data_IF_641920330435
#
_entry.id   IF_641920330435
#
_cell.length_a   1.000
_cell.length_b   1.000
_cell.length_c   1.000
_cell.angle_alpha   90.00
_cell.angle_beta   90.00
_cell.angle_gamma   90.00
#
_symmetry.space_group_name_H-M   'P 1'
#
loop_
_entity.id
_entity.type
_entity.pdbx_description
1 polymer ?
2 non-polymer ?
3 non-polymer ?
4 non-polymer ?
5 non-polymer ?
6 water ?
#
# COMPACT_ATOMS: atom_id res chain seq x y z
N UNK A 24 25.94 -17.99 -0.38
CA UNK A 24 25.48 -17.64 -1.72
C UNK A 24 24.04 -18.07 -1.94
N UNK A 25 23.45 -17.59 -3.02
CA UNK A 25 22.09 -17.97 -3.36
C UNK A 25 22.11 -19.24 -4.18
N UNK A 26 21.20 -20.17 -3.88
CA UNK A 26 21.05 -21.34 -4.71
C UNK A 26 20.45 -20.91 -6.06
N UNK A 27 20.43 -21.83 -7.02
CA UNK A 27 19.94 -21.50 -8.35
C UNK A 27 18.46 -21.17 -8.25
N UNK A 28 17.74 -21.96 -7.47
CA UNK A 28 16.31 -21.77 -7.28
C UNK A 28 16.02 -20.41 -6.64
N UNK A 29 16.93 -19.96 -5.78
CA UNK A 29 16.73 -18.70 -5.11
C UNK A 29 16.96 -17.56 -6.08
N UNK A 30 17.94 -17.71 -6.97
CA UNK A 30 18.17 -16.73 -8.01
C UNK A 30 17.01 -16.68 -9.00
N UNK A 31 16.42 -17.84 -9.27
CA UNK A 31 15.30 -17.92 -10.19
C UNK A 31 14.10 -17.22 -9.60
N UNK A 32 13.88 -17.47 -8.31
CA UNK A 32 12.78 -16.89 -7.57
C UNK A 32 12.79 -15.35 -7.59
N UNK A 33 13.93 -14.76 -7.25
CA UNK A 33 14.10 -13.31 -7.29
C UNK A 33 13.91 -12.78 -8.70
N UNK A 34 14.49 -13.49 -9.66
CA UNK A 34 14.37 -13.17 -11.06
C UNK A 34 12.91 -13.11 -11.49
N UNK A 35 12.13 -14.10 -11.12
CA UNK A 35 10.74 -14.07 -11.56
C UNK A 35 9.93 -12.98 -10.87
N UNK A 36 10.25 -12.68 -9.61
CA UNK A 36 9.57 -11.62 -8.91
C UNK A 36 9.91 -10.25 -9.49
N UNK A 37 11.18 -10.05 -9.81
CA UNK A 37 11.65 -8.79 -10.39
C UNK A 37 11.06 -8.60 -11.77
N UNK A 38 10.92 -9.69 -12.51
CA UNK A 38 10.30 -9.65 -13.82
C UNK A 38 8.86 -9.16 -13.69
N UNK A 39 8.15 -9.72 -12.72
CA UNK A 39 6.75 -9.39 -12.50
C UNK A 39 6.59 -7.92 -12.08
N UNK A 40 7.48 -7.45 -11.21
CA UNK A 40 7.48 -6.06 -10.80
C UNK A 40 7.71 -5.12 -11.99
N UNK A 41 8.75 -5.42 -12.75
CA UNK A 41 9.10 -4.67 -13.96
C UNK A 41 7.90 -4.54 -14.92
N UNK A 42 7.15 -5.62 -15.11
CA UNK A 42 6.09 -5.58 -16.10
C UNK A 42 4.81 -4.90 -15.60
N UNK A 43 4.64 -4.79 -14.30
CA UNK A 43 3.35 -4.40 -13.75
C UNK A 43 3.38 -3.17 -12.83
N UNK A 44 4.56 -2.62 -12.61
CA UNK A 44 4.66 -1.42 -11.77
C UNK A 44 4.92 -0.20 -12.65
N UNK A 45 3.87 0.59 -12.85
CA UNK A 45 3.95 1.85 -13.59
C UNK A 45 4.60 2.92 -12.70
N UNK A 46 5.93 2.94 -12.66
CA UNK A 46 6.65 3.72 -11.65
C UNK A 46 6.53 5.22 -11.87
N UNK A 47 6.26 5.61 -13.10
CA UNK A 47 6.03 7.02 -13.43
C UNK A 47 4.54 7.38 -13.47
N UNK A 48 3.68 6.41 -13.18
CA UNK A 48 2.23 6.61 -13.16
C UNK A 48 1.68 7.18 -14.49
N UNK A 49 2.35 6.85 -15.58
CA UNK A 49 2.00 7.36 -16.91
C UNK A 49 0.61 6.96 -17.36
N UNK A 50 0.13 5.83 -16.89
CA UNK A 50 -1.14 5.33 -17.40
C UNK A 50 -2.28 5.57 -16.42
N UNK A 51 -2.01 6.33 -15.38
CA UNK A 51 -3.06 6.77 -14.46
C UNK A 51 -3.69 8.03 -15.02
N UNK A 52 -4.92 7.93 -15.50
CA UNK A 52 -5.62 9.07 -16.05
C UNK A 52 -7.13 8.92 -15.88
N UNK A 53 -7.89 9.93 -16.29
CA UNK A 53 -9.35 9.97 -16.13
C UNK A 53 -9.81 9.88 -14.70
N UNK A 54 -8.98 10.33 -13.77
CA UNK A 54 -9.33 10.24 -12.35
C UNK A 54 -10.12 11.47 -11.91
N UNK A 55 -10.88 11.32 -10.84
CA UNK A 55 -11.66 12.44 -10.32
C UNK A 55 -10.74 13.37 -9.48
N UNK A 56 -11.11 14.65 -9.42
CA UNK A 56 -10.38 15.65 -8.62
C UNK A 56 -11.39 16.38 -7.74
N UNK A 57 -10.96 16.92 -6.60
CA UNK A 57 -11.87 17.75 -5.79
C UNK A 57 -12.45 18.92 -6.57
N UNK A 58 -13.75 19.17 -6.39
CA UNK A 58 -14.47 20.24 -7.06
C UNK A 58 -13.94 21.64 -6.81
N UNK A 59 -14.45 22.59 -7.61
CA UNK A 59 -14.01 23.99 -7.57
C UNK A 59 -15.11 24.90 -7.07
N UNK A 74 -29.60 11.49 15.21
CA UNK A 74 -29.40 10.08 15.54
C UNK A 74 -28.07 9.89 16.26
N UNK A 75 -28.15 9.48 17.52
CA UNK A 75 -26.98 9.42 18.40
C UNK A 75 -26.00 8.30 18.04
N UNK A 76 -26.52 7.22 17.46
CA UNK A 76 -25.68 6.16 16.92
C UNK A 76 -24.94 6.70 15.69
N UNK A 77 -25.69 7.38 14.82
CA UNK A 77 -25.13 8.04 13.65
C UNK A 77 -24.15 9.16 14.02
N UNK A 78 -24.49 9.93 15.06
CA UNK A 78 -23.63 11.02 15.53
C UNK A 78 -22.25 10.49 15.95
N UNK A 79 -22.24 9.30 16.51
CA UNK A 79 -20.99 8.69 16.96
C UNK A 79 -20.20 8.15 15.77
N UNK A 80 -20.92 7.73 14.74
CA UNK A 80 -20.27 7.25 13.52
C UNK A 80 -19.47 8.37 12.87
N UNK A 81 -20.11 9.51 12.66
CA UNK A 81 -19.47 10.66 12.03
C UNK A 81 -18.25 11.15 12.83
N UNK A 82 -18.37 11.21 14.14
CA UNK A 82 -17.25 11.63 14.98
C UNK A 82 -16.01 10.78 14.72
N UNK A 83 -16.21 9.48 14.62
CA UNK A 83 -15.12 8.53 14.38
C UNK A 83 -14.53 8.71 12.98
N UNK A 84 -15.41 8.78 11.98
CA UNK A 84 -14.97 8.98 10.61
C UNK A 84 -14.22 10.30 10.45
N UNK A 85 -14.69 11.34 11.15
CA UNK A 85 -14.01 12.63 11.13
C UNK A 85 -12.61 12.49 11.70
N UNK A 86 -12.48 11.76 12.81
CA UNK A 86 -11.18 11.52 13.42
C UNK A 86 -10.29 10.71 12.49
N UNK A 87 -10.86 9.68 11.87
CA UNK A 87 -10.14 8.83 10.92
C UNK A 87 -9.59 9.68 9.76
N UNK A 88 -10.45 10.50 9.17
CA UNK A 88 -10.11 11.25 7.97
C UNK A 88 -9.03 12.32 8.16
N UNK A 89 -9.12 13.11 9.22
CA UNK A 89 -8.18 14.22 9.41
C UNK A 89 -6.82 13.72 9.94
N UNK A 90 -6.72 12.42 10.17
CA UNK A 90 -5.52 11.87 10.76
C UNK A 90 -4.42 11.73 9.73
N UNK A 91 -4.77 11.92 8.46
CA UNK A 91 -3.79 11.87 7.40
C UNK A 91 -4.17 12.83 6.27
N UNK A 92 -3.69 14.08 6.38
CA UNK A 92 -4.01 15.13 5.42
C UNK A 92 -2.88 15.37 4.42
N UNK A 93 -3.23 15.37 3.14
CA UNK A 93 -2.26 15.70 2.11
C UNK A 93 -2.79 16.76 1.17
N UNK A 94 -1.88 17.59 0.69
CA UNK A 94 -2.19 18.43 -0.46
C UNK A 94 -1.77 17.67 -1.71
N UNK A 95 -2.23 18.13 -2.85
CA UNK A 95 -2.02 17.43 -4.09
C UNK A 95 -1.47 18.39 -5.13
N UNK A 96 -0.48 17.92 -5.89
CA UNK A 96 0.06 18.70 -6.99
C UNK A 96 0.02 17.89 -8.27
N UNK A 97 -0.35 18.56 -9.36
CA UNK A 97 -0.31 17.99 -10.73
C UNK A 97 0.55 18.83 -11.63
N UNK A 98 1.66 18.26 -12.10
CA UNK A 98 2.54 18.92 -13.08
C UNK A 98 2.16 18.54 -14.51
N UNK A 99 1.66 19.49 -15.26
CA UNK A 99 1.32 19.23 -16.64
C UNK A 99 2.56 18.99 -17.49
N UNK A 100 2.41 18.19 -18.55
CA UNK A 100 3.47 17.96 -19.52
C UNK A 100 3.96 19.28 -20.14
N UNK A 101 3.04 20.25 -20.26
CA UNK A 101 3.35 21.56 -20.83
C UNK A 101 4.12 22.45 -19.87
N UNK A 102 4.17 22.06 -18.60
CA UNK A 102 4.92 22.84 -17.61
C UNK A 102 4.02 23.60 -16.66
N UNK A 103 2.73 23.54 -16.91
CA UNK A 103 1.76 24.13 -16.00
C UNK A 103 1.77 23.34 -14.70
N UNK A 104 1.38 24.00 -13.61
CA UNK A 104 1.22 23.31 -12.33
C UNK A 104 -0.11 23.65 -11.66
N UNK A 105 -0.90 22.62 -11.36
CA UNK A 105 -2.08 22.73 -10.50
C UNK A 105 -1.76 22.29 -9.08
N UNK A 106 -2.24 23.04 -8.09
CA UNK A 106 -2.01 22.71 -6.68
C UNK A 106 -3.28 22.81 -5.88
N UNK A 107 -3.54 21.78 -5.08
CA UNK A 107 -4.74 21.73 -4.26
C UNK A 107 -4.38 21.60 -2.80
N UNK A 108 -4.82 22.58 -2.02
CA UNK A 108 -4.73 22.57 -0.57
C UNK A 108 -6.10 22.20 -0.01
N UNK A 109 -6.16 21.14 0.82
CA UNK A 109 -7.43 20.60 1.32
C UNK A 109 -8.10 21.57 2.30
N UNK A 110 -9.42 21.43 2.49
CA UNK A 110 -10.17 22.28 3.42
C UNK A 110 -9.94 21.90 4.88
N UNK A 111 -10.33 22.77 5.81
CA UNK A 111 -10.36 22.42 7.21
C UNK A 111 -11.65 21.67 7.53
N UNK A 112 -11.66 20.90 8.61
CA UNK A 112 -12.91 20.27 9.04
C UNK A 112 -13.79 21.36 9.64
N UNK A 113 -14.95 21.60 9.01
CA UNK A 113 -15.91 22.56 9.54
C UNK A 113 -17.27 21.89 9.78
N UNK A 114 -17.25 20.61 10.14
CA UNK A 114 -18.44 19.85 10.49
C UNK A 114 -19.35 19.52 9.33
N UNK A 115 -18.80 19.49 8.12
CA UNK A 115 -19.59 19.23 6.92
C UNK A 115 -18.96 18.21 6.00
N UNK A 116 -19.47 18.11 4.78
CA UNK A 116 -19.08 17.05 3.85
C UNK A 116 -17.75 17.33 3.14
N UNK A 117 -17.12 18.45 3.47
CA UNK A 117 -15.86 18.86 2.85
C UNK A 117 -14.69 17.96 3.23
N UNK A 118 -14.86 17.17 4.27
CA UNK A 118 -13.82 16.26 4.71
C UNK A 118 -13.67 15.11 3.72
N UNK A 119 -14.67 14.95 2.85
CA UNK A 119 -14.70 13.88 1.87
C UNK A 119 -14.13 14.30 0.53
N UNK A 120 -13.59 15.52 0.44
CA UNK A 120 -13.28 16.12 -0.85
C UNK A 120 -12.30 15.29 -1.69
N UNK A 121 -11.33 14.67 -1.04
CA UNK A 121 -10.31 13.92 -1.77
C UNK A 121 -10.62 12.43 -1.89
N UNK A 122 -11.75 11.97 -1.35
CA UNK A 122 -12.07 10.55 -1.40
C UNK A 122 -12.27 9.98 -2.82
N UNK A 123 -13.07 10.65 -3.68
CA UNK A 123 -13.16 10.09 -5.04
C UNK A 123 -11.78 9.95 -5.72
N UNK A 124 -10.95 10.98 -5.59
CA UNK A 124 -9.62 10.92 -6.20
C UNK A 124 -8.77 9.77 -5.66
N UNK A 125 -8.76 9.64 -4.35
CA UNK A 125 -7.98 8.61 -3.71
C UNK A 125 -8.50 7.22 -4.04
N UNK A 126 -9.82 7.09 -4.12
CA UNK A 126 -10.43 5.85 -4.58
C UNK A 126 -9.93 5.48 -5.99
N UNK A 127 -9.82 6.49 -6.86
CA UNK A 127 -9.35 6.24 -8.22
C UNK A 127 -7.89 5.83 -8.23
N UNK A 128 -7.07 6.48 -7.41
CA UNK A 128 -5.65 6.16 -7.34
C UNK A 128 -5.43 4.75 -6.78
N UNK A 129 -6.14 4.40 -5.71
CA UNK A 129 -5.93 3.09 -5.11
C UNK A 129 -6.38 2.01 -6.10
N UNK A 130 -7.50 2.29 -6.76
CA UNK A 130 -8.01 1.36 -7.78
C UNK A 130 -6.98 1.14 -8.87
N UNK A 131 -6.34 2.22 -9.32
CA UNK A 131 -5.28 2.10 -10.30
C UNK A 131 -4.11 1.24 -9.77
N UNK A 132 -3.67 1.52 -8.55
CA UNK A 132 -2.63 0.71 -7.92
C UNK A 132 -3.04 -0.77 -7.81
N UNK A 133 -4.27 -1.03 -7.36
CA UNK A 133 -4.74 -2.41 -7.18
C UNK A 133 -4.63 -3.24 -8.45
N UNK A 134 -4.93 -2.63 -9.60
CA UNK A 134 -4.85 -3.32 -10.89
C UNK A 134 -3.43 -3.76 -11.18
N UNK A 135 -2.47 -2.88 -10.93
CA UNK A 135 -1.07 -3.21 -11.11
C UNK A 135 -0.71 -4.38 -10.22
N UNK A 136 -1.23 -4.35 -9.00
CA UNK A 136 -0.97 -5.38 -8.00
C UNK A 136 -1.56 -6.73 -8.42
N UNK A 137 -2.78 -6.69 -8.93
CA UNK A 137 -3.42 -7.90 -9.43
C UNK A 137 -2.60 -8.48 -10.60
N UNK A 138 -2.14 -7.62 -11.49
CA UNK A 138 -1.28 -8.01 -12.61
C UNK A 138 0.03 -8.62 -12.12
N UNK A 139 0.63 -7.98 -11.12
CA UNK A 139 1.85 -8.49 -10.49
C UNK A 139 1.67 -9.96 -10.06
N UNK A 140 0.66 -10.20 -9.21
CA UNK A 140 0.32 -11.52 -8.75
C UNK A 140 0.16 -12.54 -9.90
N UNK A 141 -0.62 -12.20 -10.92
CA UNK A 141 -0.90 -13.11 -12.03
C UNK A 141 0.33 -13.48 -12.88
N UNK A 142 1.33 -12.61 -12.89
CA UNK A 142 2.55 -12.88 -13.64
C UNK A 142 3.46 -13.88 -12.91
N UNK A 143 3.26 -14.04 -11.60
CA UNK A 143 4.10 -14.94 -10.83
C UNK A 143 3.63 -16.41 -10.95
N UNK A 144 4.54 -17.29 -11.39
CA UNK A 144 4.22 -18.72 -11.55
C UNK A 144 3.67 -19.37 -10.28
N UNK A 145 4.31 -19.12 -9.14
CA UNK A 145 3.84 -19.70 -7.89
C UNK A 145 2.40 -19.25 -7.57
N UNK A 146 2.02 -18.06 -8.01
CA UNK A 146 0.66 -17.58 -7.73
C UNK A 146 -0.36 -18.22 -8.69
N UNK A 147 -0.05 -18.21 -9.98
CA UNK A 147 -0.89 -18.83 -11.02
C UNK A 147 -1.21 -20.29 -10.74
N UNK A 148 -0.29 -20.98 -10.08
CA UNK A 148 -0.43 -22.41 -9.80
C UNK A 148 -1.37 -22.70 -8.64
N UNK A 149 -1.72 -21.68 -7.86
CA UNK A 149 -2.68 -21.86 -6.80
C UNK A 149 -4.07 -21.96 -7.44
N UNK A 150 -4.99 -22.67 -6.77
CA UNK A 150 -6.42 -22.64 -7.14
C UNK A 150 -6.94 -21.21 -7.24
N UNK A 151 -7.95 -20.98 -8.08
CA UNK A 151 -8.45 -19.63 -8.32
C UNK A 151 -9.02 -19.01 -7.05
N UNK A 152 -9.68 -19.83 -6.22
CA UNK A 152 -10.36 -19.32 -5.04
C UNK A 152 -9.33 -18.83 -4.04
N UNK A 153 -8.15 -19.44 -4.07
CA UNK A 153 -7.07 -19.01 -3.19
C UNK A 153 -6.36 -17.77 -3.74
N UNK A 154 -6.24 -17.69 -5.06
CA UNK A 154 -5.72 -16.48 -5.67
C UNK A 154 -6.51 -15.29 -5.19
N UNK A 155 -7.83 -15.36 -5.37
CA UNK A 155 -8.75 -14.33 -4.94
C UNK A 155 -8.64 -14.03 -3.44
N UNK A 156 -8.62 -15.06 -2.61
CA UNK A 156 -8.49 -14.87 -1.18
C UNK A 156 -7.17 -14.18 -0.79
N UNK A 157 -6.10 -14.54 -1.48
CA UNK A 157 -4.79 -13.93 -1.20
C UNK A 157 -4.74 -12.46 -1.65
N UNK A 158 -5.32 -12.16 -2.80
CA UNK A 158 -5.36 -10.80 -3.29
C UNK A 158 -6.27 -9.94 -2.42
N UNK A 159 -7.43 -10.47 -2.03
CA UNK A 159 -8.29 -9.73 -1.10
C UNK A 159 -7.52 -9.43 0.18
N UNK A 160 -6.70 -10.38 0.62
CA UNK A 160 -5.93 -10.23 1.85
C UNK A 160 -4.75 -9.28 1.76
N UNK A 161 -4.09 -9.24 0.61
CA UNK A 161 -2.79 -8.56 0.49
C UNK A 161 -2.74 -7.29 -0.39
N UNK A 162 -3.79 -7.05 -1.17
CA UNK A 162 -3.74 -5.97 -2.16
C UNK A 162 -3.31 -4.63 -1.56
N UNK A 163 -4.03 -4.18 -0.53
CA UNK A 163 -3.67 -2.99 0.21
C UNK A 163 -2.20 -3.00 0.69
N UNK A 164 -1.73 -4.11 1.27
CA UNK A 164 -0.36 -4.16 1.78
C UNK A 164 0.66 -3.99 0.62
N UNK A 165 0.40 -4.61 -0.51
CA UNK A 165 1.30 -4.52 -1.64
C UNK A 165 1.28 -3.10 -2.23
N UNK A 166 0.13 -2.46 -2.10
CA UNK A 166 0.02 -1.05 -2.47
C UNK A 166 0.89 -0.15 -1.61
N UNK A 167 0.90 -0.37 -0.30
CA UNK A 167 1.71 0.44 0.60
C UNK A 167 3.19 0.20 0.28
N UNK A 168 3.52 -1.05 -0.02
CA UNK A 168 4.91 -1.42 -0.30
C UNK A 168 5.39 -0.70 -1.56
N UNK A 169 4.58 -0.72 -2.61
CA UNK A 169 4.93 0.01 -3.83
C UNK A 169 4.97 1.52 -3.59
N UNK A 170 3.99 2.05 -2.85
CA UNK A 170 3.95 3.49 -2.54
C UNK A 170 5.20 3.93 -1.77
N UNK A 171 5.76 3.04 -0.94
CA UNK A 171 6.94 3.42 -0.19
C UNK A 171 8.16 3.70 -1.07
N UNK A 172 8.23 3.04 -2.21
CA UNK A 172 9.36 3.22 -3.11
C UNK A 172 9.32 4.57 -3.81
N UNK A 173 8.15 5.25 -3.83
CA UNK A 173 8.10 6.62 -4.39
C UNK A 173 7.92 7.64 -3.27
N UNK A 174 8.18 7.22 -2.03
CA UNK A 174 8.03 8.12 -0.89
C UNK A 174 9.33 8.87 -0.68
N UNK A 175 9.21 10.17 -0.45
CA UNK A 175 10.35 11.04 -0.21
C UNK A 175 10.27 11.43 1.25
N UNK A 176 11.12 10.82 2.09
CA UNK A 176 11.00 11.01 3.52
C UNK A 176 11.54 12.37 3.93
N UNK A 177 12.36 12.98 3.09
CA UNK A 177 12.88 14.31 3.38
C UNK A 177 11.81 15.39 3.22
N UNK A 178 10.93 15.24 2.23
CA UNK A 178 9.92 16.26 2.02
C UNK A 178 8.51 15.79 2.39
N UNK A 179 8.41 14.58 2.96
CA UNK A 179 7.12 14.00 3.31
C UNK A 179 6.14 13.96 2.14
N UNK A 180 6.65 13.61 0.95
CA UNK A 180 5.83 13.57 -0.27
C UNK A 180 5.92 12.21 -0.98
N UNK A 181 4.78 11.72 -1.44
CA UNK A 181 4.77 10.56 -2.34
C UNK A 181 4.81 11.09 -3.77
N UNK A 182 5.89 10.79 -4.48
CA UNK A 182 6.13 11.36 -5.81
C UNK A 182 5.65 10.42 -6.89
N UNK A 183 4.43 10.62 -7.35
CA UNK A 183 3.83 9.68 -8.29
C UNK A 183 3.86 10.18 -9.71
N UNK A 184 5.06 10.27 -10.29
CA UNK A 184 5.18 10.84 -11.61
C UNK A 184 4.82 12.31 -11.60
N UNK A 185 3.76 12.68 -12.31
CA UNK A 185 3.31 14.06 -12.40
C UNK A 185 2.41 14.50 -11.25
N UNK A 186 1.96 13.52 -10.47
CA UNK A 186 1.21 13.74 -9.24
C UNK A 186 2.13 13.66 -8.01
N UNK A 187 1.94 14.57 -7.06
CA UNK A 187 2.62 14.50 -5.76
C UNK A 187 1.57 14.60 -4.65
N UNK A 188 1.78 13.88 -3.56
CA UNK A 188 0.91 13.98 -2.39
C UNK A 188 1.79 14.35 -1.23
N UNK A 189 1.59 15.56 -0.72
CA UNK A 189 2.50 16.14 0.26
C UNK A 189 1.80 16.30 1.59
N UNK A 190 2.40 15.73 2.63
CA UNK A 190 1.83 15.76 3.98
C UNK A 190 1.72 17.20 4.48
N UNK A 191 0.56 17.55 5.02
CA UNK A 191 0.30 18.87 5.58
C UNK A 191 1.06 19.06 6.90
N UNK A 192 1.59 20.26 7.11
CA UNK A 192 2.26 20.58 8.38
C UNK A 192 1.26 20.52 9.54
N UNK A 193 1.74 20.15 10.72
CA UNK A 193 0.95 20.23 11.95
C UNK A 193 1.80 20.79 13.09
N UNK A 194 1.17 20.98 14.25
CA UNK A 194 1.78 21.67 15.38
C UNK A 194 3.09 21.06 15.87
N UNK A 195 3.20 19.74 15.82
CA UNK A 195 4.40 19.06 16.30
C UNK A 195 5.37 18.69 15.21
N UNK A 196 5.09 19.19 14.00
CA UNK A 196 5.92 18.90 12.85
C UNK A 196 6.02 17.41 12.60
N UNK A 197 7.22 16.97 12.23
CA UNK A 197 7.46 15.58 11.88
C UNK A 197 7.00 14.64 12.97
N UNK A 198 7.67 14.69 14.12
CA UNK A 198 7.44 13.79 15.25
C UNK A 198 5.96 13.52 15.55
N UNK A 199 5.12 14.56 15.46
CA UNK A 199 3.70 14.41 15.78
C UNK A 199 2.93 13.69 14.68
N UNK A 200 3.13 14.11 13.44
CA UNK A 200 2.50 13.44 12.30
C UNK A 200 2.93 11.97 12.26
N UNK A 201 4.10 11.72 12.84
CA UNK A 201 4.67 10.38 12.89
C UNK A 201 3.99 9.47 13.94
N UNK A 202 3.01 10.01 14.66
CA UNK A 202 2.22 9.20 15.59
C UNK A 202 1.25 8.33 14.81
N UNK A 203 0.95 8.76 13.59
CA UNK A 203 0.06 8.03 12.70
C UNK A 203 0.75 6.77 12.19
N UNK A 204 0.21 5.58 12.51
CA UNK A 204 0.94 4.33 12.20
C UNK A 204 1.31 4.16 10.72
N UNK A 205 0.40 4.46 9.81
CA UNK A 205 0.71 4.49 8.37
C UNK A 205 1.93 5.36 8.04
N UNK A 206 2.02 6.53 8.66
CA UNK A 206 3.10 7.44 8.35
C UNK A 206 4.38 6.98 9.01
N UNK A 207 4.30 6.49 10.25
CA UNK A 207 5.46 5.91 10.91
C UNK A 207 6.01 4.71 10.11
N UNK A 208 5.11 3.87 9.61
CA UNK A 208 5.52 2.75 8.76
C UNK A 208 6.31 3.22 7.53
N UNK A 209 5.82 4.25 6.83
CA UNK A 209 6.51 4.70 5.62
C UNK A 209 7.87 5.28 5.89
N UNK A 210 7.98 6.06 6.97
CA UNK A 210 9.28 6.63 7.30
C UNK A 210 10.25 5.53 7.74
N UNK A 211 9.78 4.60 8.58
CA UNK A 211 10.67 3.56 9.07
C UNK A 211 11.13 2.65 7.94
N UNK A 212 10.22 2.22 7.06
CA UNK A 212 10.62 1.37 5.93
C UNK A 212 11.61 2.07 4.99
N UNK A 213 11.37 3.35 4.69
CA UNK A 213 12.26 4.11 3.82
C UNK A 213 13.66 4.23 4.42
N UNK A 214 13.73 4.43 5.73
CA UNK A 214 14.99 4.51 6.45
C UNK A 214 15.83 3.23 6.34
N UNK A 215 15.19 2.11 6.03
CA UNK A 215 15.92 0.84 5.93
C UNK A 215 16.71 0.80 4.63
N UNK A 216 16.41 1.74 3.73
CA UNK A 216 17.12 1.85 2.45
C UNK A 216 17.22 0.52 1.67
N UNK A 217 16.08 -0.11 1.43
CA UNK A 217 16.01 -1.42 0.78
C UNK A 217 16.28 -1.37 -0.72
N UNK A 218 16.79 -2.48 -1.25
CA UNK A 218 16.94 -2.69 -2.70
C UNK A 218 15.60 -3.05 -3.31
N UNK A 219 15.50 -2.91 -4.63
CA UNK A 219 14.32 -3.34 -5.38
C UNK A 219 13.98 -4.79 -5.08
N UNK A 220 15.01 -5.63 -4.98
CA UNK A 220 14.84 -7.06 -4.79
C UNK A 220 14.17 -7.34 -3.47
N UNK A 221 14.54 -6.54 -2.47
CA UNK A 221 14.04 -6.74 -1.12
C UNK A 221 12.60 -6.27 -1.01
N UNK A 222 12.27 -5.18 -1.70
CA UNK A 222 10.88 -4.74 -1.75
C UNK A 222 9.99 -5.79 -2.36
N UNK A 223 10.47 -6.44 -3.42
CA UNK A 223 9.59 -7.32 -4.17
C UNK A 223 9.46 -8.66 -3.42
N UNK A 224 10.48 -9.02 -2.64
CA UNK A 224 10.37 -10.19 -1.77
C UNK A 224 9.43 -9.90 -0.59
N UNK A 225 9.42 -8.67 -0.09
CA UNK A 225 8.41 -8.26 0.88
C UNK A 225 7.00 -8.43 0.33
N UNK A 226 6.78 -8.02 -0.92
CA UNK A 226 5.49 -8.18 -1.60
C UNK A 226 5.09 -9.65 -1.72
N UNK A 227 6.04 -10.53 -2.03
CA UNK A 227 5.76 -11.96 -2.13
C UNK A 227 5.36 -12.54 -0.78
N UNK A 228 6.08 -12.17 0.28
CA UNK A 228 5.82 -12.70 1.62
C UNK A 228 4.43 -12.27 2.10
N UNK A 229 4.09 -11.01 1.87
CA UNK A 229 2.77 -10.49 2.20
C UNK A 229 1.67 -11.14 1.38
N UNK A 230 1.93 -11.29 0.08
CA UNK A 230 0.95 -11.86 -0.84
C UNK A 230 0.64 -13.33 -0.48
N UNK A 231 1.70 -14.11 -0.30
CA UNK A 231 1.56 -15.52 0.05
C UNK A 231 1.47 -15.74 1.56
N UNK A 232 0.44 -15.17 2.18
CA UNK A 232 0.21 -15.31 3.61
C UNK A 232 -0.87 -16.35 3.85
N UNK A 233 -0.49 -17.48 4.47
CA UNK A 233 -1.33 -18.68 4.63
C UNK A 233 -2.62 -18.45 5.43
N UNK A 234 -2.64 -17.40 6.23
CA UNK A 234 -3.72 -17.15 7.18
C UNK A 234 -4.62 -15.99 6.79
N UNK A 235 -4.78 -15.77 5.48
CA UNK A 235 -5.78 -14.82 5.06
C UNK A 235 -7.11 -15.54 5.12
N UNK A 236 -8.19 -14.82 5.48
CA UNK A 236 -9.54 -15.33 5.40
C UNK A 236 -9.84 -16.07 4.10
N UNK A 237 -10.14 -17.36 4.19
CA UNK A 237 -10.69 -18.09 3.07
C UNK A 237 -9.71 -18.99 2.35
N UNK A 238 -8.45 -18.93 2.75
CA UNK A 238 -7.41 -19.71 2.08
C UNK A 238 -7.61 -21.20 2.35
N UNK A 239 -7.53 -22.01 1.31
CA UNK A 239 -7.74 -23.44 1.44
C UNK A 239 -6.41 -24.20 1.41
N UNK A 240 -5.57 -23.89 0.42
CA UNK A 240 -4.28 -24.57 0.25
C UNK A 240 -3.22 -23.96 1.13
N UNK A 241 -3.51 -23.82 2.43
CA UNK A 241 -2.63 -23.01 3.25
C UNK A 241 -1.32 -23.70 3.64
N UNK A 242 -1.24 -25.02 3.49
CA UNK A 242 0.03 -25.71 3.66
C UNK A 242 0.97 -25.33 2.52
N UNK A 243 0.44 -25.35 1.29
CA UNK A 243 1.17 -24.89 0.12
C UNK A 243 1.63 -23.43 0.26
N UNK A 244 0.70 -22.56 0.58
CA UNK A 244 0.99 -21.13 0.69
C UNK A 244 2.04 -20.91 1.78
N UNK A 245 1.90 -21.61 2.90
CA UNK A 245 2.85 -21.47 4.01
C UNK A 245 4.27 -21.87 3.60
N UNK A 246 4.38 -22.95 2.85
CA UNK A 246 5.69 -23.39 2.34
C UNK A 246 6.24 -22.41 1.31
N UNK A 247 5.35 -21.88 0.46
CA UNK A 247 5.77 -20.85 -0.51
C UNK A 247 6.30 -19.61 0.23
N UNK A 248 5.55 -19.16 1.23
CA UNK A 248 5.93 -18.01 2.02
C UNK A 248 7.27 -18.22 2.68
N UNK A 249 7.44 -19.38 3.29
CA UNK A 249 8.70 -19.71 3.95
C UNK A 249 9.91 -19.63 3.00
N UNK A 250 9.74 -20.11 1.78
CA UNK A 250 10.79 -20.03 0.76
C UNK A 250 11.14 -18.60 0.36
N UNK A 251 10.14 -17.75 0.17
CA UNK A 251 10.40 -16.32 -0.12
C UNK A 251 11.14 -15.65 1.06
N UNK A 252 10.78 -16.03 2.29
CA UNK A 252 11.46 -15.50 3.49
C UNK A 252 12.92 -15.96 3.59
N UNK A 253 13.15 -17.24 3.32
CA UNK A 253 14.50 -17.80 3.31
C UNK A 253 15.32 -17.16 2.20
N UNK A 254 14.71 -16.94 1.04
CA UNK A 254 15.43 -16.30 -0.06
C UNK A 254 15.81 -14.87 0.35
N UNK A 255 14.93 -14.19 1.09
CA UNK A 255 15.21 -12.82 1.50
C UNK A 255 16.35 -12.80 2.54
N UNK A 256 16.24 -13.66 3.54
CA UNK A 256 17.30 -13.79 4.54
C UNK A 256 18.65 -14.07 3.88
N UNK A 257 18.64 -14.95 2.88
CA UNK A 257 19.85 -15.35 2.15
C UNK A 257 20.38 -14.19 1.33
N UNK A 258 19.47 -13.47 0.68
CA UNK A 258 19.88 -12.33 -0.14
C UNK A 258 20.61 -11.28 0.70
N UNK A 259 20.02 -10.93 1.84
CA UNK A 259 20.61 -9.98 2.77
C UNK A 259 21.98 -10.47 3.26
N UNK A 260 22.07 -11.77 3.56
CA UNK A 260 23.32 -12.33 4.08
C UNK A 260 24.40 -12.30 2.99
N UNK A 261 24.01 -12.45 1.73
CA UNK A 261 25.00 -12.45 0.64
C UNK A 261 25.42 -11.06 0.17
N UNK A 262 24.60 -10.04 0.43
CA UNK A 262 24.85 -8.74 -0.18
C UNK A 262 24.94 -7.57 0.80
N UNK A 263 24.81 -7.83 2.10
CA UNK A 263 24.86 -6.73 3.06
C UNK A 263 25.65 -7.03 4.33
N UNK A 264 26.97 -6.84 4.28
CA UNK A 264 27.87 -7.17 5.40
C UNK A 264 28.01 -6.04 6.45
N UNK A 265 27.53 -4.83 6.15
CA UNK A 265 27.72 -3.67 7.01
C UNK A 265 26.94 -3.77 8.33
N UNK A 266 27.56 -3.32 9.44
CA UNK A 266 26.93 -3.28 10.76
C UNK A 266 25.55 -2.62 10.76
N UNK A 267 25.33 -1.71 9.80
CA UNK A 267 24.04 -1.03 9.70
C UNK A 267 22.92 -2.01 9.43
N UNK A 268 23.27 -3.11 8.76
CA UNK A 268 22.28 -4.05 8.26
C UNK A 268 22.24 -5.33 9.07
N UNK A 269 22.90 -5.33 10.22
CA UNK A 269 22.70 -6.41 11.17
C UNK A 269 21.21 -6.45 11.54
N UNK A 270 20.65 -7.65 11.58
CA UNK A 270 19.25 -7.84 11.93
C UNK A 270 18.27 -7.23 10.90
N UNK A 271 18.75 -6.90 9.69
CA UNK A 271 17.88 -6.29 8.70
C UNK A 271 16.72 -7.23 8.38
N UNK A 272 17.01 -8.51 8.21
CA UNK A 272 15.95 -9.47 7.90
C UNK A 272 14.83 -9.46 8.97
N UNK A 273 15.20 -9.37 10.24
CA UNK A 273 14.20 -9.40 11.30
C UNK A 273 13.42 -8.09 11.33
N UNK A 274 14.12 -6.98 11.08
CA UNK A 274 13.46 -5.68 11.03
C UNK A 274 12.39 -5.68 9.94
N UNK A 275 12.73 -6.19 8.76
CA UNK A 275 11.79 -6.33 7.64
C UNK A 275 10.57 -7.18 8.02
N UNK A 276 10.81 -8.36 8.61
CA UNK A 276 9.69 -9.19 9.07
C UNK A 276 8.83 -8.49 10.11
N UNK A 277 9.46 -7.72 11.00
CA UNK A 277 8.70 -6.93 11.98
C UNK A 277 7.87 -5.83 11.29
N UNK A 278 8.41 -5.24 10.22
CA UNK A 278 7.67 -4.24 9.44
C UNK A 278 6.49 -4.88 8.72
N UNK A 279 6.67 -6.11 8.25
CA UNK A 279 5.59 -6.84 7.59
C UNK A 279 4.45 -7.18 8.54
N UNK A 280 4.77 -7.49 9.80
CA UNK A 280 3.75 -7.73 10.80
C UNK A 280 2.99 -6.44 11.07
N UNK A 281 3.75 -5.36 11.21
CA UNK A 281 3.16 -4.04 11.40
C UNK A 281 2.25 -3.63 10.24
N UNK A 282 2.64 -4.00 9.03
CA UNK A 282 1.85 -3.63 7.85
C UNK A 282 0.50 -4.35 7.84
N UNK A 283 0.47 -5.54 8.41
CA UNK A 283 -0.76 -6.28 8.47
C UNK A 283 -1.70 -5.67 9.51
N UNK A 284 -1.15 -5.16 10.60
CA UNK A 284 -1.91 -4.38 11.56
C UNK A 284 -2.51 -3.13 10.89
N UNK A 285 -1.67 -2.39 10.18
CA UNK A 285 -2.11 -1.20 9.46
C UNK A 285 -3.23 -1.53 8.48
N UNK A 286 -3.05 -2.63 7.76
CA UNK A 286 -4.05 -3.13 6.81
C UNK A 286 -5.42 -3.35 7.48
N UNK A 287 -5.39 -3.92 8.68
CA UNK A 287 -6.60 -4.17 9.46
C UNK A 287 -7.23 -2.83 9.90
N UNK A 288 -6.41 -1.92 10.44
CA UNK A 288 -6.91 -0.60 10.83
C UNK A 288 -7.51 0.18 9.65
N UNK A 289 -6.84 0.16 8.51
CA UNK A 289 -7.30 0.98 7.42
C UNK A 289 -8.53 0.38 6.76
N UNK A 290 -8.65 -0.95 6.81
CA UNK A 290 -9.83 -1.61 6.28
C UNK A 290 -11.06 -1.17 7.07
N UNK A 291 -10.92 -1.16 8.38
CA UNK A 291 -11.98 -0.65 9.27
C UNK A 291 -12.33 0.82 9.03
N UNK A 292 -11.31 1.66 8.83
CA UNK A 292 -11.59 3.06 8.47
C UNK A 292 -12.38 3.12 7.18
N UNK A 293 -11.92 2.40 6.16
CA UNK A 293 -12.57 2.37 4.87
C UNK A 293 -14.04 2.00 5.03
N UNK A 294 -14.29 0.94 5.79
CA UNK A 294 -15.65 0.42 5.94
C UNK A 294 -16.49 1.38 6.78
N UNK A 295 -15.86 2.07 7.75
CA UNK A 295 -16.55 3.13 8.49
C UNK A 295 -16.94 4.31 7.60
N UNK A 296 -16.03 4.79 6.75
CA UNK A 296 -16.43 5.83 5.80
C UNK A 296 -17.53 5.34 4.90
N UNK A 297 -17.33 4.16 4.33
CA UNK A 297 -18.27 3.60 3.37
C UNK A 297 -19.68 3.50 3.96
N UNK A 298 -19.77 3.21 5.24
CA UNK A 298 -21.06 3.03 5.89
C UNK A 298 -21.93 4.31 5.83
N UNK A 299 -21.31 5.46 6.05
CA UNK A 299 -22.06 6.72 6.09
C UNK A 299 -21.89 7.59 4.84
N UNK A 300 -20.90 7.26 4.02
CA UNK A 300 -20.61 8.04 2.80
C UNK A 300 -19.97 7.13 1.75
N UNK A 301 -20.80 6.45 0.96
CA UNK A 301 -20.32 5.47 -0.03
C UNK A 301 -19.44 6.11 -1.08
N UNK A 302 -18.34 5.46 -1.40
CA UNK A 302 -17.40 6.03 -2.37
C UNK A 302 -16.52 4.97 -3.03
N UNK A 303 -16.49 3.77 -2.48
CA UNK A 303 -15.62 2.71 -2.98
C UNK A 303 -15.91 2.37 -4.46
N UNK A 304 -14.87 2.25 -5.27
CA UNK A 304 -15.04 1.79 -6.63
C UNK A 304 -15.49 0.33 -6.66
N UNK A 305 -16.02 -0.13 -7.81
CA UNK A 305 -16.36 -1.55 -7.91
C UNK A 305 -15.21 -2.50 -7.56
N UNK A 306 -13.98 -2.16 -7.94
CA UNK A 306 -12.84 -3.03 -7.64
C UNK A 306 -12.52 -2.99 -6.16
N UNK A 307 -12.67 -1.80 -5.58
CA UNK A 307 -12.52 -1.66 -4.14
C UNK A 307 -13.54 -2.51 -3.41
N UNK A 308 -14.81 -2.46 -3.83
CA UNK A 308 -15.85 -3.26 -3.17
C UNK A 308 -15.51 -4.75 -3.24
N UNK A 309 -15.07 -5.20 -4.41
CA UNK A 309 -14.73 -6.61 -4.61
C UNK A 309 -13.64 -7.05 -3.63
N UNK A 310 -12.58 -6.25 -3.57
CA UNK A 310 -11.43 -6.59 -2.75
C UNK A 310 -11.70 -6.49 -1.25
N UNK A 311 -12.66 -5.66 -0.85
CA UNK A 311 -12.90 -5.44 0.57
C UNK A 311 -14.19 -6.09 1.04
N UNK A 312 -14.82 -6.87 0.16
CA UNK A 312 -16.01 -7.60 0.53
C UNK A 312 -17.29 -6.78 0.67
N UNK A 313 -17.38 -5.63 0.00
CA UNK A 313 -18.66 -4.92 -0.10
C UNK A 313 -19.41 -5.54 -1.29
N UNK A 314 -20.69 -5.89 -1.12
CA UNK A 314 -21.36 -6.76 -2.11
C UNK A 314 -22.27 -6.06 -3.12
N UNK A 315 -22.60 -4.80 -2.86
CA UNK A 315 -23.49 -4.06 -3.75
C UNK A 315 -24.92 -4.02 -3.24
N UNK A 316 -25.15 -4.70 -2.13
CA UNK A 316 -26.48 -4.72 -1.54
C UNK A 316 -26.41 -4.78 -0.03
#
# INVERSE_FOLDING_TARGET
MKKGHHHHHHGSERTGTQPLGVQGLTEEQRMMIRELMDAQMKTFDTTFSHFKNFRLPGVLSSGCELPESLQAPSREEAAKWSQVRKDLCSLKVSLQLRGEDGSVWNYKPPADSGGKEIFSLLPHMADMSTYMFKGIISFAKVISYFRDLPIEDQISLLKGAAFELCQLRFNTVFNAETGTWECGRLSYCLEDTAGGFQQLLLEPMLKFHYMLKKLQLHEEEYVLMQAISLFSPDRPGVLQHRVVDQLQEQFAITLKSYIECNRPQPAHRFLFLKIMAMLTELRSINAQHTQRLLRIQDIHPFATPLMQELFGITGS
#
